data_IF_289467889413
#
_entry.id   IF_289467889413
#
_cell.length_a   1.000
_cell.length_b   1.000
_cell.length_c   1.000
_cell.angle_alpha   90.00
_cell.angle_beta   90.00
_cell.angle_gamma   90.00
#
_symmetry.space_group_name_H-M   'P 1'
#
loop_
_entity.id
_entity.type
_entity.pdbx_description
1 polymer ?
#
# COMPACT_ATOMS: atom_id res chain seq x y z
N UNK A 1 -24.92 -13.57 -0.97
CA UNK A 1 -24.02 -13.66 -0.37
C UNK A 1 -22.73 -12.38 -0.24
N UNK A 2 -22.71 -11.94 1.27
CA UNK A 2 -21.82 -11.01 1.72
C UNK A 2 -20.37 -10.41 0.55
N UNK A 3 -19.59 -9.66 0.19
CA UNK A 3 -18.74 -9.60 -0.17
C UNK A 3 -17.98 -9.39 1.26
N UNK A 4 -17.37 -10.07 1.93
CA UNK A 4 -16.41 -9.84 2.94
C UNK A 4 -15.70 -8.87 2.74
N UNK A 5 -16.10 -7.78 2.82
CA UNK A 5 -15.09 -6.39 3.00
C UNK A 5 -14.12 -6.97 3.77
N UNK A 6 -12.59 -6.76 2.73
CA UNK A 6 -11.33 -7.14 3.64
C UNK A 6 -11.14 -6.22 4.90
N UNK A 7 -11.02 -6.00 6.15
CA UNK A 7 -10.36 -5.30 6.46
C UNK A 7 -9.10 -4.70 6.73
N UNK A 8 -8.55 -4.50 5.64
CA UNK A 8 -7.18 -3.96 5.73
C UNK A 8 -7.13 -3.09 7.11
N UNK A 9 -6.25 -3.01 7.60
CA UNK A 9 -5.60 -2.49 8.62
C UNK A 9 -4.38 -1.69 8.31
N UNK A 10 -4.71 -0.09 8.08
CA UNK A 10 -2.97 0.44 8.07
C UNK A 10 -2.44 0.93 9.11
N UNK A 11 -1.51 0.00 9.55
CA UNK A 11 -0.43 0.22 10.82
C UNK A 11 0.19 1.66 10.64
N UNK A 12 0.67 2.28 11.47
CA UNK A 12 1.93 3.37 11.06
C UNK A 12 3.27 2.62 10.93
N UNK A 13 3.47 3.07 9.69
CA UNK A 13 5.00 2.62 9.34
C UNK A 13 6.10 3.79 9.04
N UNK A 14 7.15 3.19 9.56
CA UNK A 14 8.06 4.48 9.59
C UNK A 14 8.92 4.24 8.35
N UNK A 15 10.22 4.72 8.01
CA UNK A 15 10.74 4.90 6.99
C UNK A 15 11.72 3.38 7.29
N UNK A 16 12.06 3.23 8.50
CA UNK A 16 12.76 1.74 8.98
C UNK A 16 11.55 0.48 8.80
N UNK A 17 10.38 0.05 8.79
CA UNK A 17 9.84 -0.39 8.75
C UNK A 17 10.11 -0.82 7.45
N UNK A 18 9.36 0.14 6.15
CA UNK A 18 9.83 -0.16 4.69
C UNK A 18 10.85 -0.65 4.28
N UNK A 19 12.41 -0.12 5.06
CA UNK A 19 13.53 -0.16 4.57
C UNK A 19 13.99 -1.78 5.18
N UNK A 20 12.95 -2.34 6.33
CA UNK A 20 12.93 -3.71 6.44
C UNK A 20 12.92 -5.06 5.81
N UNK A 21 11.32 -4.47 5.31
CA UNK A 21 10.06 -5.29 4.68
C UNK A 21 10.93 -5.24 3.33
N UNK A 22 11.89 -4.17 2.78
CA UNK A 22 12.21 -3.49 0.99
C UNK A 22 13.81 -3.43 1.53
N UNK A 23 14.67 -4.77 1.73
CA UNK A 23 15.85 -4.65 2.45
C UNK A 23 16.96 -3.37 1.24
N UNK A 24 16.50 -4.34 -0.28
CA UNK A 24 17.52 -4.32 -1.03
C UNK A 24 17.66 -2.39 -1.61
N UNK A 25 16.37 -1.48 -1.19
CA UNK A 25 16.27 -0.19 -1.54
C UNK A 25 16.91 0.56 -1.17
N UNK A 26 17.48 0.21 0.36
CA UNK A 26 17.96 1.46 0.98
C UNK A 26 16.94 2.49 0.92
N UNK A 27 17.47 3.15 2.27
CA UNK A 27 16.90 4.51 2.65
C UNK A 27 17.02 5.64 1.86
N UNK A 28 16.59 6.75 1.78
CA UNK A 28 16.90 8.10 1.36
C UNK A 28 16.85 8.94 2.41
N UNK A 29 15.96 8.85 3.55
CA UNK A 29 15.49 9.36 4.48
C UNK A 29 14.71 10.62 4.33
N UNK A 30 13.61 9.83 3.20
CA UNK A 30 12.15 10.64 2.65
C UNK A 30 11.00 9.59 2.74
N UNK A 31 10.28 9.20 3.22
CA UNK A 31 9.37 8.22 2.98
C UNK A 31 8.21 8.26 1.38
N UNK A 32 8.00 9.42 1.33
CA UNK A 32 7.44 9.34 0.23
C UNK A 32 8.63 8.74 -1.08
N UNK A 33 9.81 9.17 -1.07
CA UNK A 33 10.54 8.83 -2.18
C UNK A 33 11.43 7.22 -2.11
N UNK A 34 11.27 6.81 -0.77
CA UNK A 34 11.28 5.42 -0.27
C UNK A 34 10.33 4.43 -0.85
N UNK A 35 9.05 5.04 -1.00
CA UNK A 35 7.82 4.43 -1.23
C UNK A 35 7.78 4.12 -2.74
N UNK A 36 8.07 5.37 -3.33
CA UNK A 36 8.08 5.28 -5.02
C UNK A 36 9.26 4.32 -5.53
N UNK A 37 10.66 4.39 -4.62
CA UNK A 37 11.16 3.72 -5.23
C UNK A 37 11.30 2.48 -4.75
N UNK A 38 10.43 2.11 -3.93
CA UNK A 38 9.96 0.19 -3.53
C UNK A 38 9.05 -0.07 -4.85
N UNK A 39 8.06 0.91 -5.11
CA UNK A 39 7.15 0.74 -6.27
C UNK A 39 7.59 0.85 -7.74
N UNK A 40 8.67 1.32 -7.91
CA UNK A 40 9.33 1.51 -8.88
C UNK A 40 10.08 0.34 -9.12
N UNK A 41 10.99 -0.30 -8.31
CA UNK A 41 12.09 -1.06 -8.10
C UNK A 41 11.51 -2.59 -7.98
N UNK A 42 10.12 -2.99 -7.66
CA UNK A 42 9.19 -4.35 -7.40
C UNK A 42 8.43 -4.13 -8.42
N UNK A 43 8.32 -3.39 -9.47
CA UNK A 43 7.54 -3.23 -10.73
C UNK A 43 5.62 -3.02 -9.79
N UNK A 44 5.59 -2.22 -9.07
CA UNK A 44 4.39 -2.27 -7.91
C UNK A 44 3.95 -0.93 -8.51
N UNK A 45 2.30 -0.79 -8.27
CA UNK A 45 1.72 0.28 -7.81
C UNK A 45 1.31 1.22 -6.62
N UNK A 46 1.93 2.23 -6.68
CA UNK A 46 1.59 3.00 -5.42
C UNK A 46 0.15 3.67 -5.39
N UNK A 47 -0.65 3.47 -4.41
CA UNK A 47 -1.96 4.52 -4.35
C UNK A 47 -1.25 4.94 -3.14
N UNK A 48 -1.54 6.16 -3.32
CA UNK A 48 -1.61 7.02 -1.68
C UNK A 48 -2.88 8.03 -1.56
N UNK A 49 -3.28 8.50 -0.35
CA UNK A 49 -3.93 9.19 -0.18
C UNK A 49 -4.54 9.80 1.03
N UNK A 50 -5.97 10.05 1.59
CA UNK A 50 -6.49 9.78 3.15
C UNK A 50 -7.06 8.59 2.82
N UNK A 51 -7.49 8.33 4.27
CA UNK A 51 -8.28 6.85 4.81
C UNK A 51 -8.91 6.55 4.07
N UNK A 52 -10.09 7.22 3.92
CA UNK A 52 -11.42 7.04 3.18
C UNK A 52 -11.22 6.39 1.63
N UNK A 53 -10.57 7.59 1.20
CA UNK A 53 -9.89 7.59 -0.55
C UNK A 53 -9.39 5.46 -0.05
N UNK A 54 -8.20 5.77 0.12
CA UNK A 54 -7.69 4.31 -0.21
C UNK A 54 -8.79 2.96 0.21
N UNK A 55 -9.14 3.32 1.52
CA UNK A 55 -10.26 1.95 1.64
C UNK A 55 -11.34 2.01 0.64
N UNK A 56 -11.73 3.21 -0.25
CA UNK A 56 -12.51 2.92 -1.30
C UNK A 56 -11.79 2.49 -2.20
N UNK A 57 -10.79 2.69 -2.79
CA UNK A 57 -10.01 2.34 -3.63
C UNK A 57 -10.03 1.17 -3.83
N UNK A 58 -9.21 -0.15 -2.46
CA UNK A 58 -9.26 -0.96 -2.23
C UNK A 58 -10.73 -1.60 -2.42
N UNK A 59 -11.68 -1.33 -1.66
CA UNK A 59 -13.42 -1.54 -2.11
C UNK A 59 -13.29 -1.83 -3.24
N UNK A 60 -13.16 -0.99 -4.26
CA UNK A 60 -13.48 -0.83 -5.41
C UNK A 60 -12.62 -1.98 -6.33
N UNK A 61 -11.10 -1.93 -6.02
CA UNK A 61 -10.67 -3.59 -6.76
C UNK A 61 -10.74 -4.44 -5.79
N UNK A 62 -11.63 -4.33 -4.90
CA UNK A 62 -12.28 -5.78 -4.21
C UNK A 62 -13.38 -6.33 -5.61
N UNK A 63 -13.99 -5.45 -5.35
CA UNK A 63 -15.56 -5.50 -6.11
C UNK A 63 -15.56 -5.86 -7.68
N UNK A 64 -14.20 -5.64 -8.34
CA UNK A 64 -14.35 -6.10 -9.58
C UNK A 64 -14.56 -7.79 -9.91
N UNK A 65 -15.10 -8.09 -10.14
CA UNK A 65 -14.97 -9.21 -10.76
C UNK A 65 -14.13 -10.00 -11.52
N UNK A 66 -13.12 -9.20 -11.96
CA UNK A 66 -11.95 -9.99 -12.76
C UNK A 66 -10.65 -9.36 -11.97
N UNK A 67 -11.13 -9.36 -10.75
CA UNK A 67 -9.78 -8.82 -9.98
C UNK A 67 -8.73 -9.50 -9.18
N UNK A 68 -7.78 -9.95 -10.34
CA UNK A 68 -6.48 -10.93 -9.37
C UNK A 68 -5.63 -9.52 -8.47
N UNK A 69 -6.33 -7.90 -8.90
CA UNK A 69 -5.59 -7.01 -8.16
C UNK A 69 -5.34 -7.01 -6.49
N UNK A 70 -6.42 -7.96 -5.88
CA UNK A 70 -6.76 -8.20 -4.47
C UNK A 70 -5.86 -9.13 -3.86
N UNK A 71 -5.61 -10.30 -4.78
CA UNK A 71 -4.41 -10.87 -4.68
C UNK A 71 -2.95 -10.50 -4.97
N UNK A 72 -2.48 -8.88 -5.39
CA UNK A 72 -1.53 -8.22 -5.85
C UNK A 72 -1.22 -7.31 -4.78
N UNK A 73 -2.05 -6.68 -3.22
CA UNK A 73 -1.46 -6.09 -2.48
C UNK A 73 -0.59 -6.54 -1.91
N UNK A 74 0.49 -6.48 -1.59
CA UNK A 74 1.86 -6.51 -1.05
C UNK A 74 2.08 -6.33 0.28
N UNK A 75 2.22 -5.04 0.23
CA UNK A 75 1.95 -4.07 1.23
C UNK A 75 1.23 -3.01 1.86
N UNK A 76 0.60 -2.09 2.72
CA UNK A 76 -0.39 -1.49 2.91
C UNK A 76 0.16 -0.92 4.59
N UNK A 77 0.18 0.71 4.57
CA UNK A 77 0.33 1.50 5.27
C UNK A 77 0.04 2.83 5.79
N UNK A 78 0.08 3.62 6.93
CA UNK A 78 -0.10 4.90 6.94
C UNK A 78 1.42 5.32 7.53
N UNK A 79 1.75 6.58 7.23
CA UNK A 79 2.71 7.45 7.88
C UNK A 79 2.34 9.06 7.53
N UNK A 80 2.55 9.39 9.22
CA UNK A 80 2.54 10.70 9.33
C UNK A 80 0.88 11.62 8.96
N UNK A 81 -0.07 10.75 8.80
CA UNK A 81 -1.43 10.96 8.17
C UNK A 81 -1.86 10.59 7.01
N UNK A 82 -0.65 10.28 6.02
CA UNK A 82 -0.64 9.45 4.34
C UNK A 82 -0.82 8.02 4.38
N UNK A 83 -2.22 7.61 4.02
CA UNK A 83 -2.19 6.69 3.88
C UNK A 83 -2.00 5.65 2.04
N UNK A 84 -1.50 4.72 2.49
CA UNK A 84 -0.96 4.45 1.12
C UNK A 84 -1.19 2.51 1.07
N UNK A 85 -1.07 1.96 -0.32
CA UNK A 85 -1.34 0.78 -0.57
C UNK A 85 -0.18 -0.03 -1.97
N UNK A 86 0.41 -0.42 -1.92
CA UNK A 86 1.71 -1.17 -2.24
C UNK A 86 0.83 -2.71 -2.96
N UNK A 87 0.50 -2.29 -4.62
CA UNK A 87 -0.27 -3.03 -4.85
C UNK A 87 0.52 -3.93 -6.94
#
# INVERSE_FOLDING_TARGET
MGISMLQIRFDEIGIQDLADRFPMIGSTGNFEKDLKRVADSYDLTVFKGGEMQVKGAIAILAASTTSQVFKNIVFAGKHEGLYFVLY
#
